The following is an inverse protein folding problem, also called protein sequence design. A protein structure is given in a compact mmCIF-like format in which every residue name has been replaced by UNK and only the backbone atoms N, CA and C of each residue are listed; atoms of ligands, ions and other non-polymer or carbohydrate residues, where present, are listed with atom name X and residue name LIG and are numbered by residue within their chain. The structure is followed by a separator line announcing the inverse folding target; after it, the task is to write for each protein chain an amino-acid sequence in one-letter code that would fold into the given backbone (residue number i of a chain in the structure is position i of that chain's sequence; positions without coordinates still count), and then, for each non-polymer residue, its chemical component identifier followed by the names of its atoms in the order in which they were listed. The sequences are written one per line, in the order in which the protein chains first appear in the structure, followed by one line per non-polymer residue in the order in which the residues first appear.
data_IF_919161686126
#
_entry.id   IF_919161686126
#
_cell.length_a   1.000
_cell.length_b   1.000
_cell.length_c   1.000
_cell.angle_alpha   90.00
_cell.angle_beta   90.00
_cell.angle_gamma   90.00
#
_symmetry.space_group_name_H-M   'P 1'
#
loop_
_entity.id
_entity.type
_entity.pdbx_description
1 polymer ?
#
# COMPACT_ATOMS: atom_id res chain seq x y z
N UNK A 1 71.51 5.55 -40.57
CA UNK A 1 71.39 5.28 -41.90
C UNK A 1 70.10 5.03 -42.69
N UNK A 2 69.76 5.76 -43.63
CA UNK A 2 68.96 5.49 -44.83
C UNK A 2 67.58 5.30 -44.42
N UNK A 3 66.58 6.04 -43.81
CA UNK A 3 65.93 7.05 -45.58
C UNK A 3 64.82 6.47 -46.15
N UNK A 4 63.11 6.70 -46.03
CA UNK A 4 62.39 6.70 -46.98
C UNK A 4 61.58 5.71 -48.16
N UNK A 5 60.45 5.99 -47.99
CA UNK A 5 59.35 5.49 -48.57
C UNK A 5 58.16 5.02 -47.93
N UNK A 6 57.00 5.80 -48.40
CA UNK A 6 56.91 6.87 -49.20
C UNK A 6 55.17 5.56 -49.47
N UNK A 7 53.78 6.53 -49.40
CA UNK A 7 52.95 6.49 -50.09
C UNK A 7 51.93 7.25 -50.07
N UNK A 8 51.77 8.16 -51.45
CA UNK A 8 50.86 9.84 -51.26
C UNK A 8 49.79 9.09 -52.29
N UNK A 9 48.27 9.19 -51.87
CA UNK A 9 47.58 9.35 -52.99
C UNK A 9 46.26 10.29 -52.21
N UNK A 10 46.15 11.44 -52.91
CA UNK A 10 45.26 12.28 -52.68
C UNK A 10 44.39 12.18 -53.21
N UNK A 11 43.14 12.49 -52.76
CA UNK A 11 41.99 13.50 -53.35
C UNK A 11 40.96 14.43 -52.57
N UNK A 12 40.25 15.37 -52.16
CA UNK A 12 39.78 15.71 -51.75
C UNK A 12 38.17 15.56 -52.53
N UNK A 13 37.29 16.19 -51.79
CA UNK A 13 36.19 16.53 -52.09
C UNK A 13 34.95 15.79 -53.15
N UNK A 14 33.33 15.37 -52.26
CA UNK A 14 32.39 15.81 -52.77
C UNK A 14 31.68 16.05 -51.95
N UNK A 15 31.33 17.42 -52.01
CA UNK A 15 30.65 17.92 -50.42
C UNK A 15 28.95 17.55 -51.31
N UNK A 16 27.91 17.51 -50.72
CA UNK A 16 26.41 17.56 -50.48
C UNK A 16 26.23 16.38 -51.31
N UNK A 17 24.88 15.28 -49.92
CA UNK A 17 23.42 15.41 -50.07
C UNK A 17 23.54 15.12 -48.37
N UNK A 18 22.59 16.33 -48.05
CA UNK A 18 21.99 16.64 -46.84
C UNK A 18 20.65 17.38 -47.50
N UNK A 19 19.83 15.90 -47.23
CA UNK A 19 18.57 15.98 -46.91
C UNK A 19 17.55 14.88 -46.87
N UNK A 20 16.68 14.86 -45.84
CA UNK A 20 15.34 13.78 -45.56
C UNK A 20 15.82 12.79 -44.40
N UNK A 21 15.46 13.92 -43.11
CA UNK A 21 14.59 12.68 -42.58
C UNK A 21 14.46 13.48 -41.35
N UNK A 22 14.25 13.95 -40.66
CA UNK A 22 13.39 15.00 -39.41
C UNK A 22 12.06 15.23 -39.66
N UNK A 23 11.37 13.82 -39.39
CA UNK A 23 9.52 14.27 -39.14
C UNK A 23 9.30 12.76 -38.68
N UNK A 24 9.76 12.01 -37.80
CA UNK A 24 10.25 11.55 -37.47
C UNK A 24 9.95 11.37 -35.44
N UNK A 25 10.70 12.32 -34.98
CA UNK A 25 10.89 12.52 -34.07
C UNK A 25 9.91 13.48 -33.34
N UNK A 26 8.90 14.33 -33.95
CA UNK A 26 7.70 15.13 -33.60
C UNK A 26 6.43 14.66 -32.88
N UNK A 27 6.53 12.82 -34.23
CA UNK A 27 5.22 11.94 -33.52
C UNK A 27 5.08 11.73 -32.18
N UNK A 28 6.27 11.21 -32.08
CA UNK A 28 6.43 10.84 -30.39
C UNK A 28 6.68 11.58 -29.39
N UNK A 29 6.85 13.05 -29.63
CA UNK A 29 6.52 13.99 -28.52
C UNK A 29 5.11 14.46 -28.40
N UNK A 30 3.99 14.40 -29.57
CA UNK A 30 2.91 14.62 -29.76
C UNK A 30 1.96 14.05 -28.82
N UNK A 31 2.32 12.31 -28.93
CA UNK A 31 1.52 11.08 -28.67
C UNK A 31 1.97 11.08 -26.91
N UNK A 32 2.78 11.46 -26.48
CA UNK A 32 3.16 11.51 -25.53
C UNK A 32 2.87 12.40 -24.59
N UNK A 33 2.44 14.01 -24.88
CA UNK A 33 1.99 15.24 -24.25
C UNK A 33 0.18 15.03 -24.65
N UNK A 34 -0.12 14.45 -25.55
CA UNK A 34 -1.61 13.47 -25.45
C UNK A 34 -2.05 12.70 -24.30
N UNK A 35 -1.06 11.79 -23.99
CA UNK A 35 -1.36 10.69 -22.92
C UNK A 35 -1.31 11.66 -21.50
N UNK A 36 -0.42 12.26 -21.39
CA UNK A 36 -0.08 12.91 -20.61
C UNK A 36 -1.30 14.36 -19.83
N UNK A 37 -1.70 14.78 -21.12
CA UNK A 37 -2.95 15.38 -20.94
C UNK A 37 -4.79 14.70 -20.67
N UNK A 38 -4.29 13.39 -21.22
CA UNK A 38 -5.35 12.40 -21.06
C UNK A 38 -5.40 12.23 -19.32
N UNK A 39 -4.48 11.55 -19.12
CA UNK A 39 -3.82 11.61 -17.43
C UNK A 39 -4.37 12.30 -16.64
N UNK A 40 -3.93 14.07 -17.09
CA UNK A 40 -4.37 14.97 -16.19
C UNK A 40 -5.64 15.46 -16.17
N UNK A 41 -6.31 14.58 -17.08
CA UNK A 41 -8.00 15.40 -17.16
C UNK A 41 -8.70 13.86 -16.50
N UNK A 42 -8.14 12.65 -16.43
CA UNK A 42 -8.18 10.98 -15.62
C UNK A 42 -8.44 12.08 -14.02
N UNK A 43 -7.11 12.29 -13.92
CA UNK A 43 -6.83 12.44 -12.44
C UNK A 43 -7.74 13.87 -11.96
N UNK A 44 -8.01 15.33 -12.73
CA UNK A 44 -8.93 15.97 -12.74
C UNK A 44 -10.42 15.45 -12.19
N UNK A 45 -10.86 14.58 -13.14
CA UNK A 45 -12.23 14.17 -12.98
C UNK A 45 -12.28 13.24 -12.12
N UNK A 46 -11.36 12.44 -11.78
CA UNK A 46 -11.24 11.92 -10.26
C UNK A 46 -11.23 12.82 -9.26
N UNK A 47 -10.23 13.40 -8.92
CA UNK A 47 -10.42 14.39 -8.04
C UNK A 47 -11.64 15.41 -7.87
N UNK A 48 -12.15 15.51 -8.94
CA UNK A 48 -13.97 16.24 -9.09
C UNK A 48 -15.05 15.21 -8.32
N UNK A 49 -14.82 14.19 -8.51
CA UNK A 49 -15.39 12.94 -7.87
C UNK A 49 -15.24 13.05 -6.67
N UNK A 50 -14.20 12.76 -6.00
CA UNK A 50 -13.61 12.66 -4.90
C UNK A 50 -13.98 14.09 -4.07
N UNK A 51 -14.29 15.06 -4.64
CA UNK A 51 -14.40 16.75 -4.22
C UNK A 51 -15.97 16.75 -3.89
N UNK A 52 -16.66 15.94 -4.73
CA UNK A 52 -18.34 15.99 -4.77
C UNK A 52 -18.77 15.02 -3.77
N UNK A 53 -17.90 14.08 -2.83
CA UNK A 53 -18.29 13.51 -1.82
C UNK A 53 -19.38 12.09 -2.41
N UNK A 54 -19.73 12.16 -3.53
CA UNK A 54 -20.15 11.12 -4.27
C UNK A 54 -19.65 9.50 -3.91
N UNK A 55 -18.45 9.69 -4.13
CA UNK A 55 -17.71 8.36 -4.02
C UNK A 55 -17.29 8.13 -2.17
N UNK A 56 -17.57 8.99 -1.85
CA UNK A 56 -17.49 8.97 -0.32
C UNK A 56 -18.15 7.32 0.38
N UNK A 57 -19.12 7.32 0.12
CA UNK A 57 -20.31 6.22 0.96
C UNK A 57 -20.13 5.02 0.14
N UNK A 58 -19.46 4.87 -1.47
CA UNK A 58 -20.06 3.46 -1.66
C UNK A 58 -18.88 2.58 -1.40
N UNK A 59 -17.99 2.76 -0.48
CA UNK A 59 -16.80 1.64 -0.49
C UNK A 59 -16.72 1.31 1.22
N UNK A 60 -17.57 1.41 1.60
CA UNK A 60 -17.33 1.20 3.27
C UNK A 60 -18.86 -0.30 3.48
N UNK A 61 -18.98 -0.69 2.45
CA UNK A 61 -20.15 -2.04 2.78
C UNK A 61 -19.87 -2.98 3.86
N UNK A 62 -18.50 -2.85 4.06
CA UNK A 62 -17.78 -4.08 5.27
C UNK A 62 -17.65 -3.79 6.37
N UNK A 63 -19.32 -4.18 6.90
CA UNK A 63 -19.50 -3.55 8.58
C UNK A 63 -18.50 -4.71 9.43
N UNK A 64 -17.11 -3.63 9.52
CA UNK A 64 -16.30 -4.86 10.50
C UNK A 64 -16.74 -5.36 12.12
N UNK A 65 -17.38 -4.67 12.43
CA UNK A 65 -18.17 -5.00 13.89
C UNK A 65 -18.99 -6.43 13.56
N UNK A 66 -19.31 -6.97 12.68
CA UNK A 66 -19.56 -8.01 12.53
C UNK A 66 -19.27 -9.05 12.41
N UNK A 67 -18.10 -8.71 12.20
CA UNK A 67 -16.83 -10.30 11.84
C UNK A 67 -16.39 -10.37 12.65
N UNK A 68 -16.37 -11.72 12.79
CA UNK A 68 -15.94 -12.37 14.54
C UNK A 68 -14.27 -12.65 14.39
N UNK A 69 -13.70 -13.27 13.07
CA UNK A 69 -11.99 -13.40 12.91
C UNK A 69 -11.82 -13.12 11.44
N UNK A 70 -11.26 -11.77 11.16
CA UNK A 70 -10.63 -11.38 9.78
C UNK A 70 -9.97 -11.95 9.05
N UNK A 71 -9.28 -12.88 9.97
CA UNK A 71 -8.20 -14.10 9.30
C UNK A 71 -8.93 -15.40 8.92
N UNK A 72 -10.17 -15.71 8.78
CA UNK A 72 -10.79 -16.73 8.79
C UNK A 72 -11.76 -15.94 6.96
N UNK A 73 -11.52 -14.96 6.71
CA UNK A 73 -11.86 -14.35 5.82
C UNK A 73 -11.39 -14.67 4.16
N UNK A 74 -11.68 -15.08 3.18
CA UNK A 74 -11.22 -14.72 2.01
C UNK A 74 -10.85 -13.55 1.80
N UNK A 75 -9.67 -13.09 0.63
CA UNK A 75 -9.31 -12.78 0.28
C UNK A 75 -10.11 -11.12 -0.50
N UNK A 76 -11.27 -12.03 -1.06
CA UNK A 76 -12.32 -10.80 -1.80
C UNK A 76 -12.86 -10.74 -0.65
N UNK A 77 -13.53 -10.94 0.56
CA UNK A 77 -13.94 -10.24 1.62
C UNK A 77 -13.04 -9.46 2.65
N UNK A 78 -11.69 -9.43 2.09
CA UNK A 78 -11.24 -8.52 2.60
C UNK A 78 -11.41 -6.98 2.54
N UNK A 79 -10.93 -6.10 3.79
CA UNK A 79 -11.24 -4.58 3.75
C UNK A 79 -10.74 -3.91 2.60
N UNK A 80 -11.24 -3.14 1.60
CA UNK A 80 -10.67 -2.61 0.63
C UNK A 80 -9.87 -1.13 1.21
N UNK A 81 -9.01 -0.95 1.00
CA UNK A 81 -8.00 0.73 1.34
C UNK A 81 -7.86 1.49 0.23
N UNK A 82 -7.85 2.61 0.55
CA UNK A 82 -7.90 3.90 -0.67
C UNK A 82 -6.41 3.41 -1.46
N UNK A 83 -5.56 3.22 -0.44
CA UNK A 83 -3.87 3.29 -0.74
C UNK A 83 -3.70 1.95 -0.89
N UNK A 84 -2.81 1.43 -2.27
CA UNK A 84 -2.24 0.25 -2.20
C UNK A 84 -1.14 -0.09 -1.30
N UNK A 85 -0.36 1.18 -0.79
CA UNK A 85 0.24 0.86 0.53
C UNK A 85 -0.07 0.27 1.59
N UNK A 86 -1.54 0.94 1.80
CA UNK A 86 -2.25 0.51 2.98
C UNK A 86 -3.01 -0.76 2.91
N UNK A 87 -3.42 -1.40 1.94
CA UNK A 87 -3.42 -2.95 1.02
C UNK A 87 -2.47 -3.63 1.02
N UNK A 88 -1.55 -3.43 1.13
CA UNK A 88 0.20 -4.17 0.93
C UNK A 88 0.61 -3.80 2.92
N UNK A 89 -0.28 -3.36 3.72
CA UNK A 89 0.47 -3.43 5.08
C UNK A 89 -0.71 -4.16 5.78
N UNK A 90 -1.79 -4.11 5.59
CA UNK A 90 -2.84 -5.03 5.71
C UNK A 90 -2.69 -6.25 5.53
N UNK A 91 -2.21 -6.67 4.23
CA UNK A 91 -2.00 -7.93 4.30
C UNK A 91 -0.42 -8.27 4.83
N UNK A 92 0.22 -7.78 4.61
CA UNK A 92 1.46 -8.22 5.79
C UNK A 92 1.00 -8.32 7.17
N UNK A 93 0.14 -7.60 8.08
CA UNK A 93 -0.29 -7.61 9.38
C UNK A 93 -1.49 -8.99 9.11
N UNK A 94 -2.69 -9.41 8.09
CA UNK A 94 -2.48 -10.52 7.98
C UNK A 94 -2.10 -11.65 8.03
N UNK A 95 -0.86 -11.41 7.21
CA UNK A 95 0.11 -12.79 7.05
C UNK A 95 0.81 -12.80 8.47
N UNK A 96 1.43 -12.25 9.25
CA UNK A 96 1.71 -12.34 10.67
C UNK A 96 0.99 -12.68 11.31
N UNK A 97 -0.31 -12.48 11.73
CA UNK A 97 -1.37 -13.06 12.26
C UNK A 97 -1.16 -14.84 11.87
N UNK A 98 -1.82 -15.13 11.32
CA UNK A 98 -2.08 -16.27 11.00
C UNK A 98 -0.29 -16.98 10.78
N UNK A 99 0.54 -16.72 10.56
CA UNK A 99 1.69 -17.49 11.26
C UNK A 99 2.04 -17.44 12.77
N UNK A 100 1.62 -16.35 13.02
CA UNK A 100 1.66 -16.48 15.01
C UNK A 100 0.31 -17.66 15.53
N UNK A 101 -0.63 -17.80 14.53
CA UNK A 101 -1.86 -18.83 15.37
C UNK A 101 -0.72 -20.29 15.13
N UNK A 102 0.05 -20.43 14.27
CA UNK A 102 0.15 -21.67 13.69
C UNK A 102 1.15 -21.81 14.90
N UNK A 103 2.29 -21.10 14.91
CA UNK A 103 3.36 -20.76 15.62
C UNK A 103 2.95 -21.30 17.46
N UNK A 104 1.90 -20.81 17.49
CA UNK A 104 0.97 -21.25 19.29
C UNK A 104 0.86 -22.50 19.24
N UNK A 105 0.53 -23.49 18.14
CA UNK A 105 0.56 -24.61 18.17
C UNK A 105 1.59 -25.71 18.96
N UNK A 106 2.70 -25.26 18.16
CA UNK A 106 3.90 -25.87 18.66
C UNK A 106 4.95 -24.69 19.82
N UNK A 107 4.53 -23.72 20.18
CA UNK A 107 5.26 -22.96 20.68
C UNK A 107 5.37 -23.58 22.22
N UNK A 108 6.63 -23.13 23.14
CA UNK A 108 6.91 -23.61 24.29
C UNK A 108 6.23 -22.83 25.24
N UNK A 109 5.47 -22.86 26.20
CA UNK A 109 4.66 -22.15 27.32
C UNK A 109 5.49 -20.80 27.45
N UNK A 110 7.28 -20.54 27.60
CA UNK A 110 7.90 -19.32 27.69
C UNK A 110 7.38 -17.99 26.83
N UNK A 111 7.80 -19.20 25.59
CA UNK A 111 7.39 -17.98 24.36
C UNK A 111 6.18 -17.54 24.54
N UNK A 112 4.93 -18.16 24.28
CA UNK A 112 3.72 -17.83 24.44
C UNK A 112 3.70 -16.83 25.11
N UNK A 113 3.62 -16.82 26.78
CA UNK A 113 3.82 -16.15 27.74
C UNK A 113 4.34 -14.94 27.49
N UNK A 114 5.73 -14.95 26.81
CA UNK A 114 6.32 -13.56 25.91
C UNK A 114 5.75 -13.03 25.48
N UNK A 115 5.39 -13.55 23.93
CA UNK A 115 4.31 -13.25 22.95
C UNK A 115 3.22 -12.55 23.64
N UNK A 116 2.75 -12.97 24.99
CA UNK A 116 1.36 -12.74 25.15
C UNK A 116 1.23 -11.15 25.99
N UNK A 117 2.88 -10.79 26.78
CA UNK A 117 2.87 -9.60 27.66
C UNK A 117 3.33 -8.17 26.83
N UNK A 118 3.71 -8.86 25.07
CA UNK A 118 4.29 -8.00 24.01
C UNK A 118 2.70 -7.70 23.55
N UNK A 119 1.63 -8.33 22.81
CA UNK A 119 0.76 -7.71 22.56
C UNK A 119 -0.42 -7.41 23.11
N UNK A 120 -0.28 -7.65 24.48
CA UNK A 120 -1.45 -7.01 25.64
C UNK A 120 -0.76 -5.79 25.59
N UNK A 121 0.08 -4.98 25.45
CA UNK A 121 0.61 -4.16 25.68
C UNK A 121 0.39 -3.70 24.29
N UNK A 122 0.68 -3.63 22.87
CA UNK A 122 0.67 -3.14 21.99
C UNK A 122 -0.71 -3.13 21.72
N UNK A 123 -1.61 -3.98 22.09
CA UNK A 123 -3.58 -3.41 22.57
C UNK A 123 -3.83 -2.13 22.68
N UNK A 124 -3.26 -1.72 23.71
CA UNK A 124 -3.28 -0.28 24.38
C UNK A 124 -3.06 0.56 23.34
N UNK A 125 -1.72 0.60 23.04
CA UNK A 125 -1.37 1.18 21.85
C UNK A 125 -2.26 1.58 20.67
N UNK A 126 -2.97 0.29 19.62
CA UNK A 126 -3.84 0.11 18.75
C UNK A 126 -4.78 1.28 18.96
N UNK A 127 -5.38 0.35 20.55
CA UNK A 127 -6.54 1.34 20.88
C UNK A 127 -6.40 3.02 21.09
N UNK A 128 -4.91 3.58 21.31
CA UNK A 128 -5.24 4.95 21.47
C UNK A 128 -5.24 5.41 20.61
N UNK A 129 -4.20 4.95 18.99
CA UNK A 129 -4.67 5.31 17.96
C UNK A 129 -5.64 5.34 17.51
N UNK A 130 -6.74 4.26 17.76
CA UNK A 130 -7.69 3.85 17.18
C UNK A 130 -8.86 5.38 17.17
N UNK A 131 -8.58 5.77 18.98
CA UNK A 131 -9.05 7.01 19.67
C UNK A 131 -8.75 8.41 19.11
N UNK A 132 -7.83 8.31 18.48
CA UNK A 132 -7.02 9.20 17.79
C UNK A 132 -7.52 9.44 16.81
N UNK A 133 -7.70 8.89 15.55
CA UNK A 133 -8.62 8.70 14.46
C UNK A 133 -9.64 8.97 14.20
N UNK A 134 -10.58 8.51 15.70
CA UNK A 134 -11.99 8.90 15.44
C UNK A 134 -12.62 10.05 15.66
N UNK A 135 -11.31 10.90 16.24
CA UNK A 135 -11.74 12.02 16.98
C UNK A 135 -11.55 12.93 16.21
N UNK A 136 -10.54 12.48 15.20
CA UNK A 136 -9.57 13.96 13.88
C UNK A 136 -10.91 13.54 13.08
N UNK A 137 -11.82 12.45 12.71
CA UNK A 137 -12.55 12.53 11.27
C UNK A 137 -13.96 13.34 12.51
N UNK A 138 -13.73 13.12 13.54
CA UNK A 138 -15.29 13.63 14.01
C UNK A 138 -14.97 15.63 13.91
N UNK A 139 -13.65 15.68 14.29
CA UNK A 139 -13.29 17.85 14.13
C UNK A 139 -13.74 17.94 12.82
N UNK A 140 -14.00 17.35 11.86
CA UNK A 140 -14.46 18.19 10.58
C UNK A 140 -13.58 19.07 10.14
N UNK A 141 -12.02 18.80 10.69
CA UNK A 141 -10.92 20.29 9.59
C UNK A 141 -10.23 19.35 9.11
N UNK A 142 -10.57 18.17 8.70
CA UNK A 142 -9.87 17.69 7.27
C UNK A 142 -10.13 18.16 6.16
N UNK A 143 -9.36 18.14 5.19
CA UNK A 143 -9.33 18.00 3.51
C UNK A 143 -10.06 16.62 3.63
N UNK A 144 -11.02 16.64 2.06
CA UNK A 144 -10.70 15.45 1.86
C UNK A 144 -10.04 13.82 1.68
N UNK A 145 -9.28 14.73 1.03
CA UNK A 145 -8.01 13.60 0.96
C UNK A 145 -7.29 13.21 2.08
N UNK A 146 -7.26 14.37 2.96
CA UNK A 146 -7.24 13.79 4.27
C UNK A 146 -7.99 12.96 5.23
N UNK A 147 -9.33 13.42 4.91
CA UNK A 147 -10.16 12.32 5.86
C UNK A 147 -10.29 11.34 4.86
N UNK A 148 -9.83 10.76 3.25
CA UNK A 148 -9.88 9.62 3.35
C UNK A 148 -8.59 8.68 3.20
N UNK A 149 -7.33 9.37 4.08
CA UNK A 149 -6.74 8.81 4.55
C UNK A 149 -6.90 8.26 6.11
N UNK A 150 -7.49 9.31 7.14
CA UNK A 150 -7.70 8.76 8.03
C UNK A 150 -8.89 7.90 8.72
N UNK A 151 -9.54 7.69 7.26
CA UNK A 151 -10.58 6.46 7.47
C UNK A 151 -10.21 5.25 6.92
N UNK A 152 -9.20 4.96 6.29
CA UNK A 152 -8.37 3.94 6.31
C UNK A 152 -7.56 3.83 6.98
N UNK A 153 -6.65 4.89 8.09
CA UNK A 153 -5.93 4.62 8.89
C UNK A 153 -6.93 4.20 10.26
N UNK A 154 -8.34 4.71 10.51
CA UNK A 154 -8.62 3.73 11.58
C UNK A 154 -9.47 2.69 11.07
N UNK A 155 -9.74 2.34 9.81
CA UNK A 155 -10.11 0.72 9.29
C UNK A 155 -8.92 -0.15 9.99
N UNK A 156 -7.39 0.42 9.54
CA UNK A 156 -6.17 -0.23 9.99
C UNK A 156 -6.53 -0.59 11.15
N UNK A 157 -6.68 0.32 12.27
CA UNK A 157 -6.88 -0.04 13.55
C UNK A 157 -7.85 -0.75 14.62
N UNK A 158 -8.81 -0.67 13.62
CA UNK A 158 -9.94 -1.59 13.72
C UNK A 158 -9.74 -2.82 13.29
N UNK A 159 -9.33 -3.59 12.50
CA UNK A 159 -8.77 -4.88 11.92
C UNK A 159 -7.96 -5.07 12.66
N UNK A 160 -6.49 -4.35 12.65
CA UNK A 160 -5.73 -4.97 13.67
C UNK A 160 -5.41 -5.13 15.36
N UNK A 161 -7.07 -4.25 16.09
CA UNK A 161 -7.47 -4.61 17.02
C UNK A 161 -7.89 -5.91 17.10
N UNK A 162 -9.17 -6.24 16.48
CA UNK A 162 -9.97 -7.81 16.38
C UNK A 162 -8.99 -8.42 16.01
N UNK A 163 -7.86 -8.94 15.32
CA UNK A 163 -6.89 -9.62 15.43
C UNK A 163 -5.87 -9.51 16.37
N UNK A 164 -5.61 -8.67 17.49
CA UNK A 164 -4.57 -8.69 18.42
C UNK A 164 -5.80 -9.32 19.27
N UNK A 165 -6.84 -8.99 19.51
CA UNK A 165 -7.75 -9.61 20.90
C UNK A 165 -7.86 -11.19 20.85
N UNK A 166 -8.15 -11.67 19.22
CA UNK A 166 -8.33 -12.77 19.02
C UNK A 166 -7.10 -13.62 19.30
N UNK A 167 -5.23 -12.85 18.87
CA UNK A 167 -4.72 -13.83 19.37
C UNK A 167 -4.67 -13.74 20.55
N UNK A 168 -4.31 -12.91 21.23
CA UNK A 168 -4.42 -12.85 22.86
C UNK A 168 -5.01 -13.56 23.61
N UNK A 169 -6.65 -14.09 22.98
CA UNK A 169 -7.30 -15.10 23.87
C UNK A 169 -6.84 -16.51 23.34
N UNK A 170 -6.32 -16.74 22.25
CA UNK A 170 -5.36 -17.81 22.06
C UNK A 170 -4.02 -18.12 23.07
N UNK A 171 -3.55 -17.15 22.91
CA UNK A 171 -2.60 -16.86 23.83
C UNK A 171 -2.33 -17.51 25.17
N UNK A 172 -3.69 -16.99 25.73
CA UNK A 172 -4.62 -16.92 26.93
C UNK A 172 -5.02 -18.24 26.89
N UNK A 173 -5.51 -18.87 26.13
CA UNK A 173 -5.94 -20.03 26.40
C UNK A 173 -4.59 -21.73 26.77
N UNK A 174 -3.70 -21.48 25.74
CA UNK A 174 -2.40 -22.24 25.70
C UNK A 174 -1.47 -22.14 27.06
N UNK A 175 -1.33 -20.82 27.48
CA UNK A 175 -0.94 -20.42 28.73
C UNK A 175 -1.73 -21.17 29.88
N UNK A 176 -3.08 -21.26 30.08
CA UNK A 176 -4.13 -21.82 31.59
C UNK A 176 -3.88 -23.57 31.06
N UNK A 177 -3.66 -23.70 29.84
CA UNK A 177 -4.14 -25.36 29.36
C UNK A 177 -2.59 -26.23 30.21
N UNK A 178 -1.26 -25.35 30.43
CA UNK A 178 -0.20 -25.43 30.74
C UNK A 178 -0.06 -26.96 29.36
N UNK A 179 -0.17 -26.88 28.11
CA UNK A 179 0.19 -27.63 27.31
C UNK A 179 1.28 -27.71 26.96
N UNK A 180 2.54 -28.51 26.98
CA UNK A 180 3.65 -27.95 25.88
C UNK A 180 3.86 -28.50 25.12
#
# INVERSE_FOLDING_TARGET
MKSWGGFSVAINEIENIENETDSDADLDKEARDAAAREEAAELAHLEKLAASGLLEDLDDDLNLDDIDNILDLEESAYPKFTLAKNKARFLRMVAWYRQKEEWIEVAPVSGVTKLFKQETKGLDSIRSAKLDYEMELETGTLTPSQRSYRKDELKMCKVQEKMAVHLISKLQIKIKSGRR
#
